data_IF_264643874517
#
_entry.id   IF_264643874517
#
_cell.length_a   1.000
_cell.length_b   1.000
_cell.length_c   1.000
_cell.angle_alpha   90.00
_cell.angle_beta   90.00
_cell.angle_gamma   90.00
#
_symmetry.space_group_name_H-M   'P 1'
#
loop_
_entity.id
_entity.type
_entity.pdbx_description
1 polymer ?
#
# COMPACT_ATOMS: atom_id res chain seq x y z
N UNK A 1 29.21 -24.07 12.86
CA UNK A 1 29.75 -22.90 12.02
C UNK A 1 28.83 -21.87 11.78
N UNK A 2 29.49 -20.54 11.98
CA UNK A 2 28.98 -19.24 12.12
C UNK A 2 29.11 -18.96 10.92
N UNK A 3 27.98 -17.97 10.81
CA UNK A 3 28.37 -16.86 9.46
C UNK A 3 27.99 -15.53 9.80
N UNK A 4 28.33 -14.17 9.06
CA UNK A 4 28.71 -13.38 9.08
C UNK A 4 28.52 -12.37 8.24
N UNK A 5 27.72 -11.73 7.94
CA UNK A 5 27.77 -10.71 6.79
C UNK A 5 27.24 -9.26 7.16
N UNK A 6 27.61 -8.73 6.39
CA UNK A 6 28.15 -6.96 6.90
C UNK A 6 27.94 -6.50 5.24
N UNK A 7 27.02 -5.91 4.66
CA UNK A 7 27.22 -5.56 3.35
C UNK A 7 26.79 -3.75 3.88
N UNK A 8 27.18 -2.65 3.30
CA UNK A 8 26.86 -1.15 2.92
C UNK A 8 27.07 -0.83 1.73
N UNK A 9 25.64 -0.20 1.10
CA UNK A 9 25.87 0.30 -0.52
C UNK A 9 25.03 1.60 -0.24
N UNK A 10 25.90 3.03 -0.90
CA UNK A 10 25.61 4.20 -1.18
C UNK A 10 25.42 4.03 -2.63
N UNK A 11 24.31 4.54 -2.96
CA UNK A 11 23.79 4.90 -4.65
C UNK A 11 22.96 6.52 -4.74
N UNK A 12 23.76 7.14 -4.99
CA UNK A 12 23.66 8.39 -5.98
C UNK A 12 23.02 8.66 -7.16
N UNK A 13 21.82 8.84 -7.64
CA UNK A 13 21.00 9.16 -8.59
C UNK A 13 20.57 10.57 -8.82
N UNK A 14 21.30 11.17 -10.13
CA UNK A 14 20.76 12.59 -10.35
C UNK A 14 19.94 12.29 -11.58
N UNK A 15 18.80 12.98 -11.86
CA UNK A 15 17.59 12.77 -12.59
C UNK A 15 18.20 13.61 -13.93
N UNK A 16 17.46 13.73 -15.04
CA UNK A 16 17.77 14.63 -16.07
C UNK A 16 17.75 15.97 -15.98
N UNK A 17 16.85 16.15 -15.08
CA UNK A 17 16.72 17.61 -14.50
C UNK A 17 17.05 18.02 -13.39
N UNK A 18 17.41 19.15 -12.88
CA UNK A 18 18.66 19.47 -11.69
C UNK A 18 18.22 19.54 -10.58
N UNK A 19 16.56 19.70 -10.49
CA UNK A 19 16.02 19.49 -8.92
C UNK A 19 15.17 17.85 -9.13
N UNK A 20 16.05 16.81 -9.43
CA UNK A 20 15.74 15.66 -9.90
C UNK A 20 16.89 14.96 -8.99
N UNK A 21 17.06 14.33 -7.99
CA UNK A 21 17.78 13.23 -7.06
C UNK A 21 17.23 12.03 -6.53
N UNK A 22 17.84 11.17 -6.37
CA UNK A 22 17.70 10.38 -5.15
C UNK A 22 19.61 9.55 -4.49
N UNK A 23 19.13 9.62 -3.32
CA UNK A 23 20.59 9.38 -2.53
C UNK A 23 19.50 8.23 -1.36
N UNK A 24 20.66 7.18 -1.66
CA UNK A 24 19.76 5.94 -0.68
C UNK A 24 21.34 5.29 -0.10
N UNK A 25 21.46 4.99 1.01
CA UNK A 25 22.31 4.39 2.22
C UNK A 25 21.53 3.23 2.48
N UNK A 26 22.20 2.25 2.14
CA UNK A 26 21.99 1.07 3.02
C UNK A 26 22.64 -0.08 3.76
N UNK A 27 22.22 -0.21 5.07
CA UNK A 27 23.47 -1.03 6.04
C UNK A 27 22.52 -2.18 6.19
N UNK A 28 23.17 -3.51 5.57
CA UNK A 28 22.68 -4.90 6.29
C UNK A 28 23.64 -5.59 6.89
N UNK A 29 22.99 -6.12 8.09
CA UNK A 29 23.70 -7.08 9.31
C UNK A 29 22.94 -8.64 8.95
N UNK A 30 24.14 -9.08 8.63
CA UNK A 30 23.46 -10.50 8.98
C UNK A 30 24.25 -11.85 9.54
N UNK A 31 24.14 -12.69 9.89
CA UNK A 31 24.25 -14.20 10.81
C UNK A 31 23.91 -15.02 10.70
N UNK A 32 23.97 -16.14 11.56
CA UNK A 32 23.58 -17.58 11.43
C UNK A 32 24.50 -18.60 12.60
N UNK A 33 23.78 -19.37 13.05
CA UNK A 33 24.91 -20.06 14.07
C UNK A 33 23.96 -21.61 14.00
N UNK A 34 24.78 -22.29 14.36
CA UNK A 34 24.35 -23.50 14.90
C UNK A 34 24.99 -23.80 16.38
N UNK A 35 24.48 -24.16 17.56
CA UNK A 35 24.86 -24.17 18.66
C UNK A 35 25.44 -25.60 19.50
N UNK A 36 25.58 -25.96 20.19
CA UNK A 36 26.23 -27.02 20.19
C UNK A 36 25.15 -28.10 20.65
N UNK A 37 23.96 -27.54 21.43
CA UNK A 37 22.92 -28.04 21.64
C UNK A 37 21.68 -27.95 20.41
N UNK A 38 22.21 -27.66 18.92
CA UNK A 38 21.58 -28.20 17.81
C UNK A 38 20.67 -27.18 17.95
N UNK A 39 20.35 -25.74 18.15
CA UNK A 39 19.67 -25.02 17.72
C UNK A 39 20.50 -23.95 16.86
N UNK A 40 19.50 -23.86 15.59
CA UNK A 40 19.74 -23.28 14.79
C UNK A 40 19.39 -21.40 15.01
N UNK A 41 19.80 -20.61 14.59
CA UNK A 41 20.01 -19.10 14.83
C UNK A 41 20.37 -18.47 13.85
N UNK A 42 19.39 -17.64 13.15
CA UNK A 42 19.56 -16.98 11.82
C UNK A 42 18.89 -15.31 12.29
N UNK A 43 19.36 -14.58 11.50
CA UNK A 43 19.18 -13.12 11.76
C UNK A 43 19.32 -11.77 10.76
N UNK A 44 19.04 -11.15 10.24
CA UNK A 44 19.72 -9.61 9.70
C UNK A 44 18.90 -8.81 9.78
N UNK A 45 19.26 -7.36 9.99
CA UNK A 45 18.40 -6.15 9.73
C UNK A 45 19.48 -5.32 8.77
N UNK A 46 18.44 -5.04 8.44
CA UNK A 46 18.60 -4.34 7.25
C UNK A 46 18.06 -2.34 7.51
N UNK A 47 19.06 -1.55 7.32
CA UNK A 47 18.66 -0.42 7.40
C UNK A 47 18.85 0.20 6.22
N UNK A 48 18.21 1.08 5.84
CA UNK A 48 18.23 1.97 4.43
C UNK A 48 17.49 3.50 4.72
N UNK A 49 17.84 4.38 4.52
CA UNK A 49 17.81 5.73 4.40
C UNK A 49 17.92 6.17 2.76
N UNK A 50 16.85 7.34 2.54
CA UNK A 50 16.04 7.01 0.89
C UNK A 50 16.08 8.43 1.12
N UNK A 51 17.07 9.45 0.35
CA UNK A 51 16.57 11.28 0.56
C UNK A 51 15.79 11.48 -0.86
N UNK A 52 14.90 11.84 -1.00
CA UNK A 52 14.26 12.38 -2.73
C UNK A 52 13.91 13.58 -2.84
N UNK A 53 14.43 14.23 -4.12
CA UNK A 53 13.97 15.46 -4.02
C UNK A 53 13.78 15.31 -5.75
N UNK A 54 12.42 15.50 -5.98
CA UNK A 54 12.18 15.16 -7.05
C UNK A 54 11.10 17.14 -8.08
N UNK A 55 10.72 17.29 -9.08
CA UNK A 55 10.09 18.54 -9.31
C UNK A 55 8.61 17.97 -9.39
N UNK A 56 7.34 18.97 -8.89
CA UNK A 56 6.03 18.50 -8.92
C UNK A 56 6.21 17.68 -10.43
N UNK A 57 5.33 17.09 -10.35
CA UNK A 57 5.03 16.25 -11.70
C UNK A 57 3.13 16.45 -11.81
N UNK A 58 2.46 16.19 -12.90
CA UNK A 58 1.34 16.26 -12.83
C UNK A 58 0.67 17.43 -13.79
N UNK A 59 -0.18 17.63 -14.08
CA UNK A 59 -1.25 18.42 -14.72
C UNK A 59 -0.52 20.15 -14.61
N UNK A 60 -1.33 20.86 -15.77
CA UNK A 60 -0.44 22.15 -15.94
C UNK A 60 0.32 23.03 -14.96
N UNK A 61 0.66 22.84 -13.80
CA UNK A 61 1.11 23.52 -12.95
C UNK A 61 2.32 22.62 -12.78
N UNK A 62 2.69 21.83 -13.25
CA UNK A 62 4.10 21.30 -13.12
C UNK A 62 5.11 22.16 -14.12
N UNK A 63 6.58 21.72 -13.98
CA UNK A 63 7.37 22.04 -15.06
C UNK A 63 7.29 21.27 -16.61
N UNK A 64 7.14 19.88 -16.69
CA UNK A 64 7.00 19.52 -17.70
C UNK A 64 5.53 19.56 -17.68
N UNK A 65 4.39 19.58 -17.64
CA UNK A 65 2.64 19.91 -17.86
C UNK A 65 2.58 21.48 -18.89
N UNK A 66 3.60 22.31 -18.07
CA UNK A 66 3.73 23.56 -18.65
C UNK A 66 4.49 23.24 -19.69
N UNK A 67 5.23 22.55 -20.43
CA UNK A 67 5.86 22.65 -21.74
C UNK A 67 5.34 22.27 -22.98
N UNK A 68 3.94 21.79 -22.34
CA UNK A 68 3.04 21.57 -23.69
C UNK A 68 2.66 22.53 -24.13
N UNK A 69 2.27 24.28 -23.05
CA UNK A 69 1.96 25.02 -23.50
C UNK A 69 3.11 26.43 -24.37
N UNK A 70 4.23 25.48 -24.12
CA UNK A 70 5.54 26.53 -24.72
C UNK A 70 5.42 26.49 -26.04
N UNK A 71 5.06 27.60 -26.49
CA UNK A 71 4.80 28.32 -28.21
C UNK A 71 6.25 27.52 -28.88
N UNK A 72 6.42 27.48 -30.13
CA UNK A 72 7.37 26.65 -30.17
C UNK A 72 8.56 27.89 -31.16
N UNK A 73 8.32 28.76 -31.47
CA UNK A 73 8.84 30.21 -31.56
C UNK A 73 9.22 30.86 -30.29
N UNK A 74 9.11 30.16 -29.06
CA UNK A 74 9.36 30.98 -28.08
C UNK A 74 11.09 30.29 -27.25
N UNK A 75 12.01 30.78 -27.24
CA UNK A 75 13.29 30.00 -27.05
C UNK A 75 13.11 29.95 -24.85
N UNK A 76 13.01 28.83 -25.08
CA UNK A 76 12.58 28.49 -23.28
C UNK A 76 14.51 29.08 -22.55
N UNK A 77 15.02 28.10 -23.62
CA UNK A 77 16.48 28.05 -22.78
C UNK A 77 17.19 29.54 -22.47
N UNK A 78 17.59 30.46 -23.35
CA UNK A 78 17.80 31.91 -23.95
C UNK A 78 17.14 33.16 -22.94
N UNK A 79 15.89 32.61 -22.57
CA UNK A 79 14.61 34.00 -22.44
C UNK A 79 15.11 33.72 -20.48
N UNK A 80 15.33 34.83 -19.87
CA UNK A 80 14.75 34.74 -18.37
C UNK A 80 14.16 34.37 -17.59
N UNK A 81 13.70 33.25 -17.00
CA UNK A 81 12.20 32.47 -16.08
C UNK A 81 12.04 33.27 -14.93
N UNK A 82 12.91 34.27 -14.39
CA UNK A 82 12.41 34.67 -13.01
C UNK A 82 12.67 36.64 -13.31
N UNK A 83 12.21 36.72 -12.51
CA UNK A 83 12.21 38.64 -11.99
C UNK A 83 13.60 38.91 -10.84
N UNK A 84 13.80 39.68 -10.56
CA UNK A 84 14.76 40.28 -10.04
C UNK A 84 14.88 40.26 -8.41
N UNK A 85 13.62 40.02 -8.26
CA UNK A 85 12.87 39.23 -6.83
C UNK A 85 12.64 38.03 -6.78
N UNK A 86 13.01 36.96 -7.94
CA UNK A 86 12.07 35.99 -7.83
C UNK A 86 11.48 35.32 -8.24
N UNK A 87 10.65 36.37 -8.27
CA UNK A 87 9.22 35.71 -8.70
C UNK A 87 9.13 35.17 -10.78
N UNK A 88 8.20 34.09 -10.62
CA UNK A 88 8.28 33.46 -11.68
C UNK A 88 7.68 34.73 -12.76
N UNK A 89 8.54 34.00 -13.81
CA UNK A 89 8.36 35.57 -15.18
C UNK A 89 7.94 34.21 -16.44
N UNK A 90 6.84 34.21 -16.51
CA UNK A 90 6.04 33.59 -18.28
C UNK A 90 4.61 34.51 -18.50
N UNK A 91 4.54 33.80 -19.42
CA UNK A 91 3.02 34.01 -19.99
C UNK A 91 1.59 33.94 -18.84
N UNK A 92 1.25 35.08 -19.22
CA UNK A 92 -0.38 34.96 -18.05
C UNK A 92 -0.79 33.60 -17.44
N UNK A 93 -0.97 33.38 -16.23
CA UNK A 93 -1.28 32.39 -15.89
C UNK A 93 -0.50 30.61 -16.01
N UNK A 94 0.31 30.90 -16.85
CA UNK A 94 1.20 29.49 -16.15
C UNK A 94 2.88 29.66 -15.31
N UNK A 95 2.88 28.75 -14.94
CA UNK A 95 4.96 28.54 -14.57
C UNK A 95 5.87 28.73 -15.84
N UNK A 96 6.76 29.06 -15.94
CA UNK A 96 7.91 29.28 -16.35
C UNK A 96 8.10 27.45 -16.19
N UNK A 97 8.26 26.72 -16.83
CA UNK A 97 9.14 25.32 -16.91
C UNK A 97 10.10 25.35 -16.55
N UNK A 98 11.21 26.39 -16.29
CA UNK A 98 12.85 26.12 -15.64
C UNK A 98 12.36 26.80 -14.53
N UNK A 99 11.48 28.16 -13.54
CA UNK A 99 11.53 28.56 -12.49
C UNK A 99 10.59 27.57 -12.20
N UNK A 100 9.29 26.93 -12.02
CA UNK A 100 8.65 25.64 -11.62
C UNK A 100 9.61 24.75 -10.99
N UNK A 101 10.73 23.94 -12.18
CA UNK A 101 11.06 23.32 -11.77
C UNK A 101 12.63 23.74 -10.41
N UNK A 102 12.48 24.49 -10.21
CA UNK A 102 13.50 24.87 -9.34
C UNK A 102 13.08 25.82 -8.02
N UNK A 103 11.64 25.77 -8.08
CA UNK A 103 11.04 26.41 -6.74
C UNK A 103 9.86 25.62 -6.35
N UNK A 104 9.40 24.78 -7.28
CA UNK A 104 8.00 23.93 -6.53
C UNK A 104 8.34 22.47 -6.58
N UNK A 105 9.21 22.45 -5.54
CA UNK A 105 10.03 20.89 -5.12
C UNK A 105 8.76 19.91 -4.24
N UNK A 106 9.31 18.70 -4.66
CA UNK A 106 8.52 17.38 -3.55
C UNK A 106 10.00 16.60 -2.79
N UNK A 107 9.88 16.89 -1.78
CA UNK A 107 11.38 16.06 -1.19
C UNK A 107 10.43 15.02 -0.65
N UNK A 108 11.22 13.74 -0.75
CA UNK A 108 10.97 12.67 0.81
C UNK A 108 12.00 12.26 1.37
N UNK A 109 12.14 11.93 2.86
CA UNK A 109 12.87 11.39 3.83
C UNK A 109 12.52 9.94 4.23
N UNK A 110 12.69 8.65 3.75
CA UNK A 110 12.73 7.64 4.06
C UNK A 110 13.44 7.07 4.71
N UNK A 111 13.42 6.34 6.24
CA UNK A 111 14.30 5.86 7.29
C UNK A 111 13.68 4.55 7.57
N UNK A 112 13.93 3.53 6.84
CA UNK A 112 13.18 1.87 7.09
C UNK A 112 14.32 1.11 8.09
N UNK A 113 14.03 0.17 8.73
CA UNK A 113 14.03 -0.99 8.94
C UNK A 113 13.55 -2.59 8.83
N UNK A 114 14.17 -3.31 8.18
CA UNK A 114 13.83 -4.45 7.75
C UNK A 114 14.24 -5.48 8.44
N UNK A 115 13.55 -5.94 9.80
CA UNK A 115 14.73 -7.44 10.65
C UNK A 115 13.66 -8.67 10.57
N UNK A 116 14.30 -9.53 10.21
CA UNK A 116 13.58 -10.89 10.09
C UNK A 116 14.91 -11.50 11.36
N UNK A 117 14.44 -12.50 12.41
CA UNK A 117 14.94 -13.66 13.38
C UNK A 117 13.89 -14.66 13.45
N UNK A 118 15.15 -16.30 13.40
CA UNK A 118 14.67 -17.40 13.27
C UNK A 118 15.39 -18.41 13.85
N UNK A 119 14.26 -18.63 14.72
CA UNK A 119 15.60 -20.05 15.67
C UNK A 119 14.46 -21.81 14.84
N UNK A 120 15.14 -22.42 15.10
CA UNK A 120 14.74 -23.71 14.34
C UNK A 120 15.46 -24.62 15.18
N UNK A 121 15.35 -25.92 15.28
CA UNK A 121 15.69 -27.28 15.84
C UNK A 121 15.30 -29.16 14.81
N UNK A 122 16.04 -28.98 14.46
CA UNK A 122 15.98 -30.43 14.35
C UNK A 122 15.47 -31.53 14.89
N UNK A 123 14.28 -31.91 15.21
CA UNK A 123 14.53 -33.48 16.06
C UNK A 123 14.41 -34.44 15.52
N UNK A 124 14.34 -34.39 14.40
CA UNK A 124 14.90 -35.99 13.82
C UNK A 124 15.37 -35.50 12.08
N UNK A 125 16.30 -36.29 11.85
CA UNK A 125 16.57 -36.35 10.45
C UNK A 125 15.33 -35.77 9.30
N UNK A 126 14.20 -36.43 9.45
CA UNK A 126 13.28 -36.03 8.84
C UNK A 126 11.97 -35.30 9.32
N UNK A 127 12.43 -34.25 10.56
CA UNK A 127 11.87 -33.34 11.52
C UNK A 127 12.35 -32.31 11.56
N UNK A 128 11.84 -30.86 11.19
CA UNK A 128 12.02 -29.99 12.01
C UNK A 128 11.39 -28.84 11.96
N UNK A 129 11.37 -27.99 13.23
CA UNK A 129 10.46 -27.16 13.61
C UNK A 129 11.31 -25.43 13.50
N UNK A 130 10.83 -24.64 12.55
CA UNK A 130 11.69 -23.36 12.48
C UNK A 130 10.33 -22.16 13.44
N UNK A 131 10.51 -21.29 14.17
CA UNK A 131 9.78 -19.70 14.66
C UNK A 131 10.59 -18.86 14.05
N UNK A 132 9.74 -17.91 12.70
CA UNK A 132 10.52 -16.39 12.45
C UNK A 132 9.77 -15.57 12.85
N UNK A 133 10.45 -14.33 12.91
CA UNK A 133 9.72 -13.30 13.52
C UNK A 133 10.00 -12.32 12.39
N UNK A 134 9.67 -11.65 11.85
CA UNK A 134 9.92 -10.16 10.71
C UNK A 134 9.29 -8.78 11.39
N UNK A 135 9.92 -7.79 11.47
CA UNK A 135 9.31 -6.52 11.46
C UNK A 135 10.22 -5.68 10.27
N UNK A 136 9.14 -4.87 9.63
CA UNK A 136 9.56 -3.99 8.74
C UNK A 136 8.76 -2.70 8.97
N UNK A 137 9.36 -1.69 9.30
CA UNK A 137 8.87 -0.75 10.07
C UNK A 137 9.89 0.49 9.26
N UNK A 138 8.91 1.62 8.45
CA UNK A 138 9.52 2.71 8.51
C UNK A 138 8.56 4.30 8.51
N UNK A 139 9.56 5.44 8.55
CA UNK A 139 8.99 6.92 8.94
C UNK A 139 9.23 7.29 7.04
N UNK A 140 8.54 7.80 6.36
CA UNK A 140 8.34 8.54 5.49
C UNK A 140 8.05 10.18 5.45
N UNK A 141 9.06 11.19 5.84
CA UNK A 141 8.47 12.31 5.63
C UNK A 141 8.71 13.30 4.45
N UNK A 142 7.68 13.66 3.92
CA UNK A 142 7.28 13.65 2.59
C UNK A 142 7.00 15.67 3.11
N UNK A 143 7.79 16.45 2.27
CA UNK A 143 7.10 17.91 1.77
C UNK A 143 7.18 18.28 0.72
N UNK A 144 5.91 18.78 0.03
CA UNK A 144 5.90 19.64 -0.84
C UNK A 144 5.90 21.33 -1.37
N UNK A 145 6.43 21.78 -1.98
CA UNK A 145 6.54 23.12 -1.82
C UNK A 145 6.04 24.10 -2.69
N UNK A 146 5.07 24.94 -2.91
CA UNK A 146 4.70 25.78 -3.67
C UNK A 146 5.17 27.39 -3.53
N UNK A 147 6.30 27.68 -4.32
CA UNK A 147 6.90 29.02 -3.82
C UNK A 147 5.66 30.28 -3.95
N UNK A 148 5.88 31.05 -3.81
CA UNK A 148 5.47 32.35 -3.97
C UNK A 148 5.79 33.01 -5.41
N UNK A 149 4.19 33.19 -5.97
CA UNK A 149 4.64 33.91 -7.56
C UNK A 149 4.20 32.56 -7.69
N UNK A 150 4.14 31.14 -7.94
CA UNK A 150 3.80 30.11 -8.13
C UNK A 150 1.94 30.36 -8.80
N UNK A 151 2.37 29.92 -10.31
CA UNK A 151 1.02 30.36 -11.08
C UNK A 151 -0.60 29.88 -9.75
N UNK A 152 -0.35 28.71 -9.42
CA UNK A 152 -1.49 27.62 -8.82
C UNK A 152 -1.75 28.43 -6.93
N UNK A 153 -0.62 28.56 -6.46
CA UNK A 153 -0.66 29.12 -5.41
C UNK A 153 0.09 30.88 -5.36
N UNK A 154 -0.45 31.53 -5.87
CA UNK A 154 0.47 32.71 -5.92
C UNK A 154 1.02 33.22 -4.53
N UNK A 155 0.35 32.97 -3.57
CA UNK A 155 0.71 33.62 -2.05
C UNK A 155 1.91 32.61 -1.45
N UNK A 156 2.00 31.11 -1.96
CA UNK A 156 3.19 30.22 -1.53
C UNK A 156 1.84 28.95 -0.91
N UNK A 157 2.29 27.94 -1.09
CA UNK A 157 1.49 26.52 -0.10
C UNK A 157 2.98 25.87 0.27
N UNK A 158 2.97 25.49 1.39
CA UNK A 158 3.66 24.04 2.16
C UNK A 158 2.70 23.21 2.65
N UNK A 159 3.19 21.99 1.82
CA UNK A 159 2.40 20.70 2.27
C UNK A 159 3.00 19.64 2.87
N UNK A 160 2.79 19.55 4.32
CA UNK A 160 3.63 18.41 4.71
C UNK A 160 3.27 16.88 5.29
N UNK A 161 3.54 15.67 4.94
CA UNK A 161 2.93 14.97 5.09
C UNK A 161 3.90 13.52 6.08
N UNK A 162 3.32 13.25 7.15
CA UNK A 162 4.23 11.87 7.92
C UNK A 162 3.80 10.69 7.84
N UNK A 163 4.60 9.56 7.37
CA UNK A 163 3.87 8.62 7.55
C UNK A 163 4.82 7.59 8.07
N UNK A 164 4.12 6.98 9.06
CA UNK A 164 4.72 5.75 10.10
C UNK A 164 3.76 4.26 9.57
N UNK A 165 5.06 3.51 9.24
CA UNK A 165 4.08 2.29 9.09
C UNK A 165 5.01 1.34 9.24
N UNK A 166 4.31 0.46 9.90
CA UNK A 166 4.98 -1.22 11.17
C UNK A 166 4.28 -2.40 10.93
N UNK A 167 4.96 -3.66 10.13
CA UNK A 167 4.13 -4.63 9.58
C UNK A 167 5.09 -5.52 10.99
N UNK A 168 4.76 -6.40 11.28
CA UNK A 168 4.85 -7.47 11.94
C UNK A 168 4.67 -8.69 11.38
N UNK A 169 5.55 -9.97 11.24
CA UNK A 169 5.13 -11.33 10.57
C UNK A 169 5.69 -12.51 11.53
N UNK A 170 5.00 -13.25 11.97
CA UNK A 170 5.35 -14.65 13.21
C UNK A 170 5.02 -15.71 12.35
N UNK A 171 6.06 -16.65 11.19
CA UNK A 171 5.52 -17.73 11.42
C UNK A 171 6.25 -19.05 11.89
N UNK A 172 5.35 -19.58 11.98
CA UNK A 172 5.90 -21.17 12.75
C UNK A 172 5.80 -22.11 11.73
N UNK A 173 6.87 -22.58 11.77
CA UNK A 173 7.14 -23.75 10.41
C UNK A 173 7.56 -25.24 11.25
N UNK A 174 6.73 -25.89 10.74
CA UNK A 174 7.12 -27.63 11.21
C UNK A 174 7.15 -28.56 9.78
N UNK A 175 8.06 -28.95 9.57
CA UNK A 175 8.48 -29.69 8.22
C UNK A 175 9.08 -30.95 8.84
N UNK A 176 8.65 -32.16 7.73
CA UNK A 176 8.54 -33.46 7.76
C UNK A 176 9.28 -34.09 6.38
N UNK A 177 10.26 -34.38 6.61
CA UNK A 177 10.75 -35.16 4.77
C UNK A 177 11.12 -36.47 4.64
N UNK A 178 10.24 -36.83 4.36
CA UNK A 178 10.54 -38.38 4.24
C UNK A 178 10.81 -39.28 2.37
N UNK A 179 11.90 -39.96 2.41
CA UNK A 179 12.17 -40.44 1.54
C UNK A 179 11.94 -42.12 1.66
N UNK A 180 11.19 -42.93 0.27
CA UNK A 180 10.71 -44.12 -0.17
C UNK A 180 9.29 -44.18 0.56
N UNK A 181 8.93 -43.33 0.85
CA UNK A 181 7.11 -43.40 1.77
C UNK A 181 6.79 -44.18 0.93
N UNK A 182 5.87 -45.30 1.48
CA UNK A 182 5.01 -46.32 1.27
C UNK A 182 5.88 -47.31 -0.20
N UNK A 183 6.50 -46.75 -0.76
CA UNK A 183 6.89 -47.57 -1.79
C UNK A 183 8.09 -46.90 -2.34
N UNK A 184 9.54 -47.62 -2.98
CA UNK A 184 10.84 -47.25 -3.16
C UNK A 184 10.48 -46.25 -4.32
N UNK A 185 11.70 -45.45 -4.44
CA UNK A 185 11.77 -43.69 -5.19
C UNK A 185 10.71 -42.54 -4.96
N UNK A 186 9.50 -43.07 -4.10
CA UNK A 186 8.82 -42.09 -3.73
C UNK A 186 9.11 -41.35 -2.48
N UNK A 187 9.68 -39.81 -3.20
CA UNK A 187 9.80 -38.82 -1.72
C UNK A 187 9.04 -38.03 -1.47
N UNK A 188 8.80 -37.54 -0.31
CA UNK A 188 7.89 -37.15 0.24
C UNK A 188 7.66 -35.78 1.04
N UNK A 189 7.54 -34.51 1.12
CA UNK A 189 8.19 -33.45 2.02
C UNK A 189 6.54 -32.93 2.27
N UNK A 190 6.53 -32.64 3.65
CA UNK A 190 5.14 -31.71 4.13
C UNK A 190 5.47 -30.79 4.93
N UNK A 191 5.17 -29.33 4.88
CA UNK A 191 5.21 -28.00 6.14
C UNK A 191 4.32 -28.11 6.19
N UNK A 192 4.04 -28.16 7.48
CA UNK A 192 2.79 -26.95 8.31
C UNK A 192 3.20 -26.18 9.00
N UNK A 193 2.30 -24.66 9.12
CA UNK A 193 2.84 -23.12 9.43
C UNK A 193 1.45 -22.60 9.73
N UNK A 194 1.46 -21.93 10.70
CA UNK A 194 0.73 -20.82 10.91
C UNK A 194 1.59 -19.46 10.81
N UNK A 195 0.64 -18.57 10.28
CA UNK A 195 1.31 -17.23 10.29
C UNK A 195 0.57 -15.78 11.15
N UNK A 196 1.02 -15.15 11.52
CA UNK A 196 0.47 -13.54 12.09
C UNK A 196 0.99 -13.00 11.41
N UNK A 197 0.24 -11.94 10.86
CA UNK A 197 0.32 -10.48 10.18
C UNK A 197 -0.23 -9.88 11.03
N UNK A 198 0.16 -8.46 11.29
CA UNK A 198 -0.05 -6.96 11.67
C UNK A 198 0.53 -6.13 10.72
N UNK A 199 -0.08 -5.14 10.33
CA UNK A 199 -0.41 -4.12 10.10
C UNK A 199 -0.26 -2.71 10.52
N UNK A 200 0.04 -1.60 10.73
CA UNK A 200 -0.17 -0.51 11.24
C UNK A 200 0.49 0.42 10.46
N UNK A 201 -0.62 1.88 10.30
CA UNK A 201 0.28 2.63 9.70
C UNK A 201 -0.82 4.01 10.25
N UNK A 202 0.06 4.76 10.36
CA UNK A 202 -0.29 6.24 11.12
C UNK A 202 0.46 7.27 9.91
N UNK A 203 -0.86 7.89 9.03
CA UNK A 203 -0.45 9.21 8.47
C UNK A 203 -1.06 10.56 8.87
N UNK A 204 0.01 11.79 8.81
CA UNK A 204 -0.39 13.07 9.35
C UNK A 204 -0.11 13.87 8.57
N UNK A 205 -0.78 15.07 7.92
CA UNK A 205 -0.79 15.58 7.35
C UNK A 205 -1.26 17.16 7.66
N UNK A 206 -0.16 18.43 7.34
CA UNK A 206 -0.58 19.81 7.21
C UNK A 206 -0.71 20.27 6.24
N UNK A 207 -1.38 21.09 5.58
CA UNK A 207 -1.59 22.24 4.64
C UNK A 207 -1.56 23.89 5.24
N UNK A 208 -0.06 24.48 4.61
CA UNK A 208 -0.14 25.72 5.30
C UNK A 208 -0.34 26.71 4.06
N UNK A 209 -0.39 27.97 4.07
CA UNK A 209 -0.64 28.79 3.09
C UNK A 209 -0.39 30.15 2.99
N UNK A 210 -0.22 30.82 1.96
CA UNK A 210 0.19 32.59 2.36
C UNK A 210 1.48 32.32 3.17
N UNK A 211 2.52 32.58 2.55
CA UNK A 211 3.91 32.04 3.06
C UNK A 211 4.24 33.64 3.29
N UNK A 212 4.85 34.50 4.29
CA UNK A 212 5.32 35.44 4.05
C UNK A 212 5.94 35.81 3.74
N UNK A 213 7.56 35.00 3.82
CA UNK A 213 8.58 35.28 3.18
C UNK A 213 9.20 34.11 2.85
N UNK A 214 9.34 34.65 1.28
CA UNK A 214 10.04 33.96 0.10
C UNK A 214 11.17 33.07 0.68
N UNK A 215 11.17 32.27 -0.08
CA UNK A 215 12.48 30.98 0.14
C UNK A 215 12.53 30.04 1.55
N UNK A 216 11.55 31.04 2.73
CA UNK A 216 11.56 29.74 3.78
C UNK A 216 10.69 29.45 3.85
N UNK A 217 11.13 28.14 3.95
CA UNK A 217 9.82 26.88 3.77
C UNK A 217 9.66 26.21 4.90
N UNK A 218 8.55 27.12 5.78
CA UNK A 218 8.49 26.53 7.24
C UNK A 218 6.84 27.11 7.30
N UNK A 219 6.20 26.00 7.75
CA UNK A 219 5.00 25.83 8.27
C UNK A 219 4.47 27.54 9.25
N UNK A 220 5.82 27.78 9.94
CA UNK A 220 6.06 28.85 10.91
C UNK A 220 5.55 30.57 9.80
N UNK A 221 6.03 30.18 8.72
CA UNK A 221 5.68 31.39 7.77
C UNK A 221 4.31 31.11 7.08
N UNK A 222 3.48 30.39 7.50
CA UNK A 222 2.30 30.42 6.97
C UNK A 222 1.30 31.36 7.47
N UNK A 223 0.66 32.47 7.14
CA UNK A 223 -0.30 33.21 7.88
C UNK A 223 -1.90 32.50 7.78
N UNK A 224 -1.73 31.04 6.98
CA UNK A 224 -2.97 30.36 6.76
C UNK A 224 -3.09 28.85 6.77
N UNK A 225 -3.51 28.34 8.18
CA UNK A 225 -3.36 26.68 7.80
C UNK A 225 -4.46 26.34 6.82
N UNK A 226 -4.90 25.82 5.79
CA UNK A 226 -5.89 25.29 5.13
C UNK A 226 -6.12 24.25 5.21
N UNK A 227 -5.54 23.23 5.90
CA UNK A 227 -5.72 22.12 6.28
C UNK A 227 -5.15 20.96 6.81
N UNK A 228 -5.49 20.31 8.26
CA UNK A 228 -4.63 18.98 8.85
C UNK A 228 -5.45 17.71 8.76
N UNK A 229 -5.28 16.58 8.87
CA UNK A 229 -5.64 15.19 8.84
C UNK A 229 -4.59 13.97 9.42
N UNK A 230 -5.32 13.65 9.84
CA UNK A 230 -4.49 12.43 10.43
C UNK A 230 -5.53 11.25 10.28
N UNK A 231 -5.24 9.68 9.46
CA UNK A 231 -5.28 8.42 9.07
C UNK A 231 -4.49 7.72 9.49
N UNK A 232 -5.03 6.76 10.59
CA UNK A 232 -4.55 5.53 11.01
C UNK A 232 -5.47 4.12 11.07
N UNK A 233 -4.35 3.28 10.91
CA UNK A 233 -5.40 1.46 10.65
C UNK A 233 -4.48 0.97 11.15
N UNK A 234 -5.37 -0.26 11.70
CA UNK A 234 -4.22 -1.65 12.21
C UNK A 234 -5.09 -2.61 11.59
N UNK A 235 -4.87 -3.44 10.74
CA UNK A 235 -4.89 -4.98 10.31
C UNK A 235 -4.42 -6.20 10.49
N UNK A 236 -4.57 -7.16 10.78
CA UNK A 236 -4.60 -8.38 11.24
C UNK A 236 -4.82 -9.22 10.66
N UNK A 237 -3.74 -10.58 10.39
CA UNK A 237 -4.19 -11.54 9.68
C UNK A 237 -4.04 -12.72 10.61
N UNK A 238 -4.70 -14.06 10.67
CA UNK A 238 -4.09 -15.04 10.84
C UNK A 238 -4.48 -16.29 10.18
N UNK A 239 -3.31 -17.05 9.45
CA UNK A 239 -3.03 -18.07 8.37
C UNK A 239 -2.51 -19.18 8.84
N UNK A 240 -3.03 -20.30 8.55
CA UNK A 240 -2.64 -21.84 8.99
C UNK A 240 -2.66 -22.38 7.34
N UNK A 241 -1.30 -23.10 6.92
CA UNK A 241 -1.31 -23.89 6.21
C UNK A 241 -0.67 -24.61 5.64
N UNK A 242 -0.44 -25.72 4.35
CA UNK A 242 0.17 -26.87 4.57
C UNK A 242 0.13 -26.80 3.22
N UNK A 243 1.50 -27.55 2.79
CA UNK A 243 2.00 -27.59 1.64
C UNK A 243 2.91 -29.37 1.64
N UNK A 244 2.30 -29.96 0.46
CA UNK A 244 2.50 -31.53 0.97
C UNK A 244 3.49 -31.27 -0.48
N UNK A 245 4.53 -32.01 -0.80
CA UNK A 245 5.34 -32.35 -2.19
C UNK A 245 5.58 -33.42 -1.91
N UNK A 246 5.58 -34.21 -3.20
CA UNK A 246 5.11 -35.70 -3.50
C UNK A 246 6.54 -35.52 -4.95
N UNK A 247 7.57 -36.21 -4.78
CA UNK A 247 8.26 -36.51 -5.58
C UNK A 247 8.63 -38.18 -6.16
N UNK A 248 8.65 -38.68 -7.06
CA UNK A 248 8.91 -40.15 -8.05
C UNK A 248 9.42 -40.22 -8.52
N UNK A 249 10.77 -40.92 -8.44
CA UNK A 249 12.13 -41.04 -8.87
C UNK A 249 12.38 -39.52 -10.31
N UNK A 250 12.51 -38.53 -9.01
CA UNK A 250 12.94 -37.03 -9.66
C UNK A 250 12.45 -36.79 -10.94
N UNK A 251 11.57 -37.29 -11.48
CA UNK A 251 10.53 -36.88 -13.06
C UNK A 251 9.21 -36.81 -12.93
N UNK A 252 8.72 -37.14 -11.74
CA UNK A 252 6.74 -36.65 -11.61
C UNK A 252 7.10 -36.34 -10.24
N UNK A 253 6.16 -35.34 -10.51
CA UNK A 253 6.31 -34.23 -9.64
C UNK A 253 4.63 -34.16 -9.20
N UNK A 254 3.95 -34.25 -8.23
CA UNK A 254 2.52 -33.66 -7.33
C UNK A 254 2.83 -32.74 -6.09
N UNK A 255 2.14 -31.64 -5.77
CA UNK A 255 2.30 -30.82 -5.41
C UNK A 255 0.65 -30.52 -4.97
N UNK A 256 0.28 -30.16 -3.45
CA UNK A 256 -0.85 -30.01 -3.21
C UNK A 256 -0.75 -28.64 -1.85
N UNK A 257 -1.46 -27.98 -1.77
CA UNK A 257 -1.67 -26.81 -1.15
C UNK A 257 -2.79 -26.39 -0.10
N UNK A 258 -2.94 -25.84 0.72
CA UNK A 258 -4.09 -26.01 1.57
C UNK A 258 -4.22 -24.09 2.33
N UNK A 259 -4.85 -23.04 2.60
CA UNK A 259 -4.34 -22.40 3.20
C UNK A 259 -5.67 -21.63 3.76
N UNK A 260 -6.09 -21.52 4.95
CA UNK A 260 -6.92 -21.00 5.74
C UNK A 260 -6.36 -19.87 6.23
N UNK A 261 -7.24 -18.41 5.55
CA UNK A 261 -6.79 -16.87 6.13
C UNK A 261 -8.27 -16.40 6.85
N UNK A 262 -7.70 -15.77 8.19
CA UNK A 262 -8.53 -15.16 8.70
C UNK A 262 -8.52 -13.92 9.30
N UNK A 263 -9.03 -12.76 8.32
CA UNK A 263 -8.71 -11.45 8.43
C UNK A 263 -9.49 -10.36 8.62
N UNK A 264 -9.08 -9.36 9.76
CA UNK A 264 -9.50 -8.54 10.21
C UNK A 264 -10.71 -7.35 9.66
N UNK A 265 -10.31 -7.47 8.44
CA UNK A 265 -10.72 -6.41 7.82
C UNK A 265 -12.17 -6.70 6.55
N UNK A 266 -12.69 -8.21 7.07
CA UNK A 266 -13.94 -8.71 6.59
C UNK A 266 -15.07 -8.98 7.91
N UNK A 267 -16.23 -9.10 7.83
CA UNK A 267 -17.45 -9.49 8.42
C UNK A 267 -17.31 -10.56 9.70
N UNK A 268 -17.49 -10.39 10.52
CA UNK A 268 -17.13 -11.24 11.60
C UNK A 268 -17.61 -12.18 12.05
N UNK A 269 -18.56 -12.41 11.10
CA UNK A 269 -19.25 -13.72 10.79
C UNK A 269 -18.86 -14.42 9.54
N UNK A 270 -18.05 -13.98 8.51
CA UNK A 270 -17.23 -14.33 7.47
C UNK A 270 -16.08 -13.90 6.82
N UNK A 271 -14.99 -13.91 7.95
CA UNK A 271 -13.53 -13.26 7.86
C UNK A 271 -12.83 -14.52 7.35
N UNK A 272 -13.24 -15.53 7.44
CA UNK A 272 -12.21 -16.73 6.79
C UNK A 272 -12.39 -17.58 5.78
N UNK A 273 -11.37 -17.44 5.21
CA UNK A 273 -11.76 -18.29 3.69
C UNK A 273 -10.27 -18.92 3.63
N UNK A 274 -10.84 -20.26 2.68
CA UNK A 274 -9.63 -21.64 2.16
C UNK A 274 -9.16 -21.26 0.66
N UNK A 275 -8.46 -21.23 0.49
CA UNK A 275 -7.79 -21.58 -0.82
C UNK A 275 -6.54 -22.63 -0.98
N UNK A 276 -7.07 -23.72 -2.11
CA UNK A 276 -5.97 -24.37 -1.93
C UNK A 276 -5.64 -24.70 -3.81
N UNK A 277 -4.33 -25.08 -3.60
CA UNK A 277 -3.68 -25.31 -5.02
C UNK A 277 -3.44 -26.87 -5.10
N UNK A 278 -2.98 -27.14 -6.45
CA UNK A 278 -2.66 -27.90 -6.67
C UNK A 278 -1.88 -27.76 -8.12
N UNK A 279 -0.66 -28.93 -7.88
CA UNK A 279 0.28 -28.93 -9.15
C UNK A 279 0.93 -30.14 -9.59
N UNK A 280 0.92 -30.48 -11.16
CA UNK A 280 2.00 -31.70 -11.24
C UNK A 280 2.94 -31.02 -12.06
N UNK A 281 4.57 -31.94 -12.52
CA UNK A 281 5.17 -31.27 -12.99
C UNK A 281 6.00 -33.04 -13.20
N UNK A 282 6.20 -33.01 -14.84
CA UNK A 282 6.25 -34.55 -15.75
C UNK A 282 8.02 -34.09 -16.43
N UNK A 283 8.92 -34.40 -15.89
CA UNK A 283 10.07 -34.25 -17.11
C UNK A 283 10.59 -35.80 -17.48
N UNK A 284 9.83 -35.71 -19.23
CA UNK A 284 9.61 -36.51 -19.83
C UNK A 284 11.08 -36.90 -20.18
N UNK A 285 12.38 -36.32 -20.47
CA UNK A 285 13.44 -36.48 -20.88
C UNK A 285 14.16 -37.34 -19.84
N UNK A 286 13.97 -37.21 -18.40
CA UNK A 286 14.37 -38.37 -17.24
C UNK A 286 13.06 -39.70 -17.81
N UNK A 287 12.32 -39.40 -17.82
CA UNK A 287 11.12 -40.24 -17.67
C UNK A 287 11.48 -41.49 -18.87
N UNK A 288 11.78 -40.91 -19.97
CA UNK A 288 12.24 -41.66 -21.18
C UNK A 288 13.45 -41.92 -21.91
N UNK A 289 14.34 -41.66 -20.15
CA UNK A 289 15.78 -41.52 -20.61
C UNK A 289 16.45 -41.08 -22.11
N UNK A 290 15.71 -39.94 -22.06
CA UNK A 290 15.81 -38.86 -23.86
C UNK A 290 17.12 -37.64 -23.34
N UNK A 291 18.44 -38.24 -23.38
CA UNK A 291 19.67 -37.38 -23.59
C UNK A 291 19.99 -37.20 -25.11
N UNK A 292 20.03 -36.24 -25.47
CA UNK A 292 20.79 -35.77 -26.85
C UNK A 292 21.36 -34.29 -26.66
N UNK A 293 22.45 -34.27 -27.82
CA UNK A 293 23.41 -32.79 -27.88
C UNK A 293 22.21 -31.78 -27.91
N UNK A 294 21.16 -32.19 -28.60
CA UNK A 294 20.33 -30.79 -28.71
C UNK A 294 18.76 -30.76 -27.83
N UNK A 295 19.05 -31.66 -27.72
CA UNK A 295 17.30 -31.89 -26.78
C UNK A 295 17.80 -33.00 -25.82
N UNK A 296 18.12 -32.03 -24.52
CA UNK A 296 18.31 -32.63 -22.98
C UNK A 296 17.77 -32.76 -21.78
N UNK A 297 16.72 -31.49 -21.80
CA UNK A 297 15.60 -31.09 -20.85
C UNK A 297 14.40 -30.96 -21.30
N UNK A 298 13.29 -31.93 -20.77
CA UNK A 298 11.71 -31.47 -20.66
C UNK A 298 11.07 -31.74 -20.41
N UNK A 299 10.26 -30.52 -19.48
CA UNK A 299 9.44 -30.94 -18.22
C UNK A 299 7.97 -29.94 -18.94
N UNK A 300 6.63 -30.81 -18.50
CA UNK A 300 5.71 -30.13 -18.90
C UNK A 300 4.97 -30.19 -17.56
N UNK A 301 4.75 -28.91 -16.85
CA UNK A 301 3.51 -28.63 -15.94
C UNK A 301 2.06 -28.24 -16.47
N UNK A 302 1.13 -28.78 -15.03
CA UNK A 302 0.21 -27.76 -14.68
C UNK A 302 -0.04 -27.47 -13.63
N UNK A 303 -0.94 -27.02 -13.59
CA UNK A 303 -1.36 -25.87 -11.96
C UNK A 303 -2.88 -25.38 -12.37
N UNK A 304 -3.72 -25.93 -10.55
CA UNK A 304 -5.17 -24.84 -10.40
C UNK A 304 -4.81 -24.95 -9.14
N UNK A 305 -5.40 -23.43 -8.59
CA UNK A 305 -5.23 -22.86 -8.05
C UNK A 305 -6.68 -22.08 -7.63
N UNK A 306 -6.78 -21.98 -6.22
CA UNK A 306 -8.01 -20.35 -5.96
C UNK A 306 -6.76 -19.64 -5.01
N UNK A 307 -7.30 -18.59 -5.07
CA UNK A 307 -6.54 -17.34 -4.67
C UNK A 307 -7.15 -16.61 -3.99
N UNK A 308 -7.02 -16.28 -2.61
CA UNK A 308 -7.59 -15.64 -1.82
C UNK A 308 -7.35 -14.02 -1.12
N UNK A 309 -8.32 -13.44 -1.65
CA UNK A 309 -7.76 -11.77 -0.79
C UNK A 309 -8.89 -11.01 0.40
N UNK A 310 -8.02 -10.32 1.05
CA UNK A 310 -9.39 -9.92 1.90
C UNK A 310 -9.67 -8.33 1.55
N UNK A 311 -10.41 -7.76 2.10
CA UNK A 311 -10.84 -6.33 2.02
C UNK A 311 -9.83 -5.40 2.79
N UNK A 312 -9.41 -3.68 2.16
CA UNK A 312 -8.50 -2.68 2.31
C UNK A 312 -9.58 -2.31 4.17
N UNK A 313 -8.71 -2.10 4.71
CA UNK A 313 -9.10 -1.66 5.95
C UNK A 313 -10.26 -0.92 6.27
N UNK A 314 -11.43 -0.88 6.72
CA UNK A 314 -12.58 -0.16 7.00
C UNK A 314 -13.25 0.34 5.73
N UNK A 315 -13.28 -0.39 5.12
CA UNK A 315 -14.40 -0.65 3.82
C UNK A 315 -16.19 -1.21 4.62
N UNK A 316 -15.43 -1.40 5.49
CA UNK A 316 -16.97 -2.43 6.13
C UNK A 316 -18.05 -0.97 6.67
N UNK A 317 -17.54 -0.40 7.01
CA UNK A 317 -17.99 1.12 8.23
C UNK A 317 -17.62 2.76 6.77
N UNK A 318 -18.54 3.12 7.45
CA UNK A 318 -18.84 4.63 6.33
C UNK A 318 -18.30 5.82 7.75
N UNK A 319 -17.23 6.08 7.28
CA UNK A 319 -16.20 7.29 8.75
C UNK A 319 -16.69 8.58 7.54
N UNK A 320 -17.38 9.15 7.65
CA UNK A 320 -16.92 11.11 7.81
C UNK A 320 -17.53 11.55 8.71
N UNK A 321 -16.18 11.68 9.78
CA UNK A 321 -16.38 12.81 10.99
C UNK A 321 -15.35 13.50 10.34
N UNK A 322 -15.84 14.81 10.17
CA UNK A 322 -15.31 15.85 9.58
C UNK A 322 -15.43 17.14 10.90
N UNK A 323 -14.84 17.13 11.99
CA UNK A 323 -14.23 18.28 12.86
C UNK A 323 -14.05 19.27 12.57
N UNK A 324 -14.58 20.85 12.74
CA UNK A 324 -14.27 21.87 11.90
C UNK A 324 -13.05 22.23 12.61
N UNK A 325 -12.08 23.08 11.89
CA UNK A 325 -11.21 24.09 12.22
C UNK A 325 -11.25 24.98 12.37
N UNK A 326 -11.75 25.58 13.30
CA UNK A 326 -11.99 27.09 13.39
C UNK A 326 -13.02 27.56 14.74
N UNK A 327 -12.45 28.21 15.55
CA UNK A 327 -12.39 28.92 17.19
C UNK A 327 -14.22 28.45 17.85
N UNK A 328 -13.39 28.48 19.11
CA UNK A 328 -14.33 28.18 20.06
C UNK A 328 -15.62 28.73 20.41
N UNK A 329 -16.38 29.11 19.21
CA UNK A 329 -17.62 29.46 19.12
C UNK A 329 -18.76 28.21 18.87
N UNK A 330 -19.44 28.04 19.70
CA UNK A 330 -20.67 26.97 19.12
C UNK A 330 -21.35 27.80 18.03
N UNK A 331 -20.98 27.06 16.45
CA UNK A 331 -21.21 27.55 15.27
C UNK A 331 -22.90 27.80 15.47
N UNK A 332 -23.11 29.20 15.32
CA UNK A 332 -24.85 28.78 15.12
C UNK A 332 -25.43 28.04 14.24
N UNK A 333 -24.69 27.37 13.19
CA UNK A 333 -24.90 26.39 12.19
C UNK A 333 -24.13 25.42 12.35
N UNK A 334 -24.01 23.58 11.95
CA UNK A 334 -23.46 22.89 11.81
C UNK A 334 -23.63 22.04 10.21
N UNK A 335 -22.91 21.84 9.71
CA UNK A 335 -23.67 20.44 8.42
C UNK A 335 -22.40 19.65 8.34
N UNK A 336 -23.62 18.51 7.62
CA UNK A 336 -22.56 17.71 7.43
C UNK A 336 -23.20 16.65 6.12
N UNK A 337 -22.24 16.26 5.51
CA UNK A 337 -23.06 15.23 4.26
C UNK A 337 -22.81 13.73 4.26
N UNK A 338 -24.18 13.49 3.91
CA UNK A 338 -23.90 12.06 4.45
C UNK A 338 -23.92 10.76 2.86
N UNK A 339 -22.88 10.31 2.47
CA UNK A 339 -23.27 9.31 1.42
C UNK A 339 -23.71 7.93 2.10
N UNK A 340 -25.05 7.25 1.65
CA UNK A 340 -25.22 6.32 2.14
C UNK A 340 -25.01 5.31 0.85
N UNK A 341 -24.99 3.86 0.95
CA UNK A 341 -24.82 3.02 -0.26
C UNK A 341 -26.42 2.12 0.25
N UNK A 342 -26.89 1.77 -0.86
CA UNK A 342 -28.16 1.29 -0.53
C UNK A 342 -28.18 -0.12 -1.73
N UNK A 343 -28.64 -1.13 -1.54
CA UNK A 343 -29.03 -2.53 -2.40
C UNK A 343 -30.09 -2.54 -3.21
N UNK A 344 -31.61 -2.04 -2.98
CA UNK A 344 -32.62 -1.68 -2.98
C UNK A 344 -33.02 -0.08 -2.95
N UNK A 345 -33.96 0.60 -3.77
CA UNK A 345 -34.42 1.88 -3.73
C UNK A 345 -35.30 1.70 -2.86
N UNK A 346 -35.98 0.72 -2.21
CA UNK A 346 -36.71 0.50 -1.01
C UNK A 346 -36.36 0.70 0.36
N UNK A 347 -34.53 0.17 0.34
CA UNK A 347 -33.95 0.12 1.51
C UNK A 347 -33.03 1.63 1.29
N UNK A 348 -33.22 2.07 0.21
CA UNK A 348 -32.71 3.72 0.41
C UNK A 348 -33.87 4.58 1.12
N UNK A 349 -34.96 4.57 1.14
CA UNK A 349 -35.98 4.99 1.25
C UNK A 349 -36.29 4.48 2.58
N UNK A 350 -36.22 3.49 3.23
CA UNK A 350 -36.07 3.08 4.68
C UNK A 350 -35.23 4.11 5.32
N UNK A 351 -33.94 4.02 4.74
CA UNK A 351 -32.88 4.82 5.28
C UNK A 351 -33.09 6.05 5.28
N UNK A 352 -33.47 6.69 4.82
CA UNK A 352 -33.95 8.33 4.72
C UNK A 352 -34.92 8.77 5.33
N UNK A 353 -36.06 7.16 5.38
CA UNK A 353 -36.90 7.78 6.52
C UNK A 353 -36.66 7.57 8.18
N UNK A 354 -35.34 6.47 8.11
CA UNK A 354 -34.78 6.25 9.58
C UNK A 354 -34.14 7.69 9.90
N UNK A 355 -33.43 8.30 9.05
CA UNK A 355 -32.46 9.20 9.31
C UNK A 355 -33.16 10.33 9.60
N UNK A 356 -34.54 10.79 8.98
CA UNK A 356 -35.60 12.00 9.45
C UNK A 356 -36.00 12.03 10.54
N UNK A 357 -36.41 10.51 11.15
CA UNK A 357 -37.00 10.08 12.72
C UNK A 357 -35.45 10.13 14.00
N UNK A 358 -34.61 9.72 13.10
CA UNK A 358 -33.32 10.03 14.22
C UNK A 358 -33.03 11.64 13.63
N UNK A 359 -32.87 12.07 13.48
CA UNK A 359 -33.40 13.88 13.51
C UNK A 359 -34.18 14.19 14.17
N UNK A 360 -35.27 14.17 14.40
CA UNK A 360 -36.75 14.39 14.98
C UNK A 360 -36.09 14.30 16.65
N UNK A 361 -35.74 13.15 17.06
CA UNK A 361 -35.51 12.70 18.04
C UNK A 361 -34.25 13.36 18.68
N UNK A 362 -33.32 13.65 17.60
CA UNK A 362 -32.14 14.36 18.25
C UNK A 362 -31.73 15.89 18.23
N UNK A 363 -32.76 16.51 17.73
CA UNK A 363 -33.51 17.70 17.64
C UNK A 363 -34.13 17.89 19.46
N UNK A 364 -35.19 17.30 19.40
CA UNK A 364 -35.84 16.99 21.04
C UNK A 364 -35.19 17.32 22.40
N UNK A 365 -33.75 16.49 22.03
CA UNK A 365 -32.96 16.19 23.34
C UNK A 365 -32.13 17.45 23.31
N UNK A 366 -32.13 18.32 22.79
CA UNK A 366 -31.52 19.42 22.98
C UNK A 366 -31.86 20.87 22.82
N UNK A 367 -32.41 21.35 23.45
CA UNK A 367 -33.55 22.58 23.71
C UNK A 367 -32.45 23.79 23.19
N UNK A 368 -33.32 24.49 22.14
CA UNK A 368 -32.88 25.64 21.09
C UNK A 368 -31.82 25.25 20.14
N UNK A 369 -31.87 23.64 19.69
CA UNK A 369 -31.24 23.54 18.28
C UNK A 369 -32.24 23.29 17.24
N UNK A 370 -32.56 23.54 16.21
CA UNK A 370 -32.69 22.88 14.94
C UNK A 370 -32.07 21.93 13.65
N UNK A 371 -32.84 20.78 13.17
CA UNK A 371 -32.36 20.37 12.23
C UNK A 371 -32.75 19.76 11.41
N UNK A 372 -31.87 20.79 10.09
CA UNK A 372 -32.96 20.67 8.62
C UNK A 372 -32.20 19.38 7.62
N UNK A 373 -32.62 18.38 7.45
CA UNK A 373 -32.31 17.64 6.25
C UNK A 373 -33.24 17.78 5.07
N UNK A 374 -31.87 17.64 3.93
CA UNK A 374 -32.27 18.37 2.93
C UNK A 374 -31.75 16.17 1.68
N UNK A 375 -32.01 16.38 0.99
CA UNK A 375 -32.04 15.45 -0.09
C UNK A 375 -32.74 13.90 -0.02
N UNK A 376 -32.58 12.76 -0.72
CA UNK A 376 -33.21 11.67 -0.55
C UNK A 376 -32.33 10.96 -1.42
N UNK A 377 -33.04 10.02 -2.38
CA UNK A 377 -32.39 8.82 -2.60
C UNK A 377 -32.18 9.57 -4.37
N UNK A 378 -30.99 9.87 -4.49
CA UNK A 378 -30.52 10.81 -5.75
C UNK A 378 -30.16 9.81 -6.86
N UNK A 379 -29.18 8.65 -6.41
CA UNK A 379 -28.87 7.46 -7.24
C UNK A 379 -30.13 6.29 -7.76
N UNK A 380 -30.17 6.14 -8.39
CA UNK A 380 -30.92 4.53 -8.72
C UNK A 380 -30.04 3.76 -8.64
N UNK A 381 -30.21 2.41 -7.45
CA UNK A 381 -29.31 1.47 -7.36
C UNK A 381 -29.33 0.58 -8.42
N UNK A 382 -28.21 -0.25 -9.20
CA UNK A 382 -28.30 -1.29 -10.07
C UNK A 382 -28.58 -2.30 -9.61
N UNK A 383 -30.45 -2.70 -9.56
CA UNK A 383 -31.07 -3.25 -8.93
C UNK A 383 -30.98 -4.45 -10.03
N UNK A 384 -30.64 -5.76 -9.72
CA UNK A 384 -30.86 -7.31 -10.50
C UNK A 384 -32.24 -7.58 -10.10
N UNK A 385 -33.26 -7.04 -11.00
CA UNK A 385 -34.51 -7.45 -11.63
C UNK A 385 -34.74 -8.86 -12.33
N UNK A 386 -35.43 -9.21 -12.71
CA UNK A 386 -35.97 -10.39 -13.74
C UNK A 386 -35.88 -9.30 -14.93
N UNK A 387 -35.95 -8.17 -15.03
CA UNK A 387 -35.76 -7.39 -16.17
C UNK A 387 -34.94 -6.72 -16.42
N UNK A 388 -33.57 -6.51 -15.56
CA UNK A 388 -32.37 -6.21 -16.13
C UNK A 388 -31.63 -7.52 -16.41
N UNK A 389 -31.81 -8.59 -15.82
CA UNK A 389 -31.23 -10.53 -16.36
C UNK A 389 -31.71 -10.26 -17.47
N UNK A 390 -33.14 -9.95 -18.15
CA UNK A 390 -33.77 -10.58 -19.39
C UNK A 390 -32.68 -9.73 -20.25
N UNK A 391 -32.69 -8.53 -19.81
CA UNK A 391 -31.84 -7.52 -20.97
C UNK A 391 -30.54 -7.73 -21.10
N UNK A 392 -29.83 -8.26 -19.87
CA UNK A 392 -28.35 -9.00 -19.88
C UNK A 392 -28.39 -10.02 -21.16
N UNK A 393 -29.31 -11.38 -20.57
CA UNK A 393 -28.96 -12.40 -21.21
C UNK A 393 -29.62 -12.23 -22.68
N UNK A 394 -30.59 -10.81 -23.23
CA UNK A 394 -30.94 -10.39 -24.81
C UNK A 394 -29.22 -9.97 -25.09
N UNK A 395 -28.28 -9.43 -24.57
CA UNK A 395 -27.09 -8.89 -24.97
C UNK A 395 -26.31 -9.47 -24.93
N UNK A 396 -26.63 -10.64 -24.54
CA UNK A 396 -25.41 -12.10 -24.06
C UNK A 396 -25.73 -13.01 -25.42
N UNK A 397 -27.10 -13.02 -26.20
CA UNK A 397 -27.53 -13.42 -27.08
C UNK A 397 -27.27 -12.76 -28.47
N UNK A 398 -26.46 -11.77 -28.63
CA UNK A 398 -26.47 -10.53 -29.86
C UNK A 398 -24.61 -10.88 -29.94
#
# INVERSE_FOLDING_TARGET
MSNFSLNVNSTTQKGITESSRLQRTNVQLGGGTTLQNKIKLNGSVNFSQTDQLAPQTGNGGSAFGTLSAVPRSFDLQGQPYQTVTGANLYFAGLDNPNWNLLNNNTSSNVTRFINVASIGYDFAPWLSVTYRGGLDAYTDRRKQIAAISSSRNPTGLIFQDNIQYAEFTGDLLITAKKENIFFDKLNANLLVGQQVNQRQRNEQYVSAATLSQPGFYNTINAAVFTGSGETNYTRRLLGYYADLSLAYNNYLFLEGTARVDQSSTLPRDNNTYLYPSISAGFVFTDAFNIDSDFFSYGKIRGNVARVGRDADPFVLDSYYISGGQGKNTVPDRAEAEVDVRFVTYADGEDIVARLRTAATEAEARVPGTRLEIAGGVDRMPLERSGASERLYLAYAEA
#
